data_IF_364646945853
#
_entry.id   IF_364646945853
#
_cell.length_a   1.000
_cell.length_b   1.000
_cell.length_c   1.000
_cell.angle_alpha   90.00
_cell.angle_beta   90.00
_cell.angle_gamma   90.00
#
_symmetry.space_group_name_H-M   'P 1'
#
loop_
_entity.id
_entity.type
_entity.pdbx_description
1 polymer ?
#
# COMPACT_ATOMS: atom_id res chain seq x y z
N UNK A 1 23.24 -11.11 13.79
CA UNK A 1 21.80 -10.81 14.56
C UNK A 1 21.25 -12.03 14.45
N UNK A 2 20.72 -12.27 12.98
CA UNK A 2 19.49 -12.91 12.91
C UNK A 2 20.38 -14.61 12.92
N UNK A 3 21.56 -14.99 13.34
CA UNK A 3 22.28 -16.04 13.39
C UNK A 3 21.90 -16.21 15.57
N UNK A 4 22.03 -15.29 15.45
CA UNK A 4 22.00 -15.24 17.08
C UNK A 4 20.25 -15.30 17.76
N UNK A 5 19.27 -14.70 17.08
CA UNK A 5 18.18 -15.19 17.42
C UNK A 5 17.83 -16.23 16.63
N UNK A 6 18.28 -16.67 15.97
CA UNK A 6 17.75 -18.36 15.27
C UNK A 6 18.48 -19.46 16.76
N UNK A 7 19.71 -18.78 17.08
CA UNK A 7 20.17 -19.78 18.50
C UNK A 7 19.08 -19.88 19.77
N UNK A 8 18.44 -18.38 19.76
CA UNK A 8 18.10 -18.29 21.03
C UNK A 8 16.39 -19.10 21.20
N UNK A 9 15.97 -19.05 19.69
CA UNK A 9 14.81 -20.26 19.25
C UNK A 9 15.15 -21.89 19.39
N UNK A 10 15.76 -22.07 20.00
CA UNK A 10 16.66 -23.67 20.27
C UNK A 10 16.81 -24.22 18.85
N UNK A 11 17.49 -23.65 18.28
CA UNK A 11 18.53 -23.89 17.14
C UNK A 11 19.69 -25.16 17.52
N UNK A 12 19.89 -25.97 16.36
CA UNK A 12 20.62 -27.14 16.90
C UNK A 12 21.84 -27.04 17.38
N UNK A 13 22.32 -27.98 18.31
CA UNK A 13 23.40 -27.88 19.19
C UNK A 13 24.63 -28.44 18.22
N UNK A 14 24.23 -28.69 17.36
CA UNK A 14 25.58 -29.14 16.42
C UNK A 14 26.44 -28.31 15.68
N UNK A 15 27.58 -29.03 15.54
CA UNK A 15 28.84 -28.45 14.70
C UNK A 15 28.34 -28.24 13.49
N UNK A 16 28.10 -26.86 12.68
CA UNK A 16 28.19 -26.82 11.34
C UNK A 16 29.24 -26.17 10.92
N UNK A 17 29.47 -26.64 9.40
CA UNK A 17 29.93 -25.27 8.75
C UNK A 17 29.41 -24.28 8.49
N UNK A 18 30.43 -22.99 8.08
CA UNK A 18 29.90 -21.69 7.68
C UNK A 18 29.06 -21.84 6.95
N UNK A 19 28.76 -22.69 5.66
CA UNK A 19 27.57 -22.65 4.89
C UNK A 19 26.49 -23.06 5.33
N UNK A 20 26.50 -24.11 6.27
CA UNK A 20 25.52 -25.02 6.75
C UNK A 20 24.82 -24.39 7.80
N UNK A 21 25.44 -23.38 8.67
CA UNK A 21 24.97 -22.21 9.20
C UNK A 21 24.20 -21.31 8.91
N UNK A 22 24.52 -20.23 7.96
CA UNK A 22 24.31 -19.54 7.07
C UNK A 22 23.20 -19.83 6.63
N UNK A 23 23.10 -21.31 5.86
CA UNK A 23 21.48 -22.04 5.43
C UNK A 23 20.37 -22.39 6.56
N UNK A 24 20.88 -22.30 7.78
CA UNK A 24 20.05 -22.74 8.78
C UNK A 24 19.30 -21.59 8.88
N UNK A 25 20.42 -20.43 9.58
CA UNK A 25 19.93 -19.48 9.43
C UNK A 25 19.11 -18.72 8.70
N UNK A 26 18.88 -18.86 7.25
CA UNK A 26 18.41 -18.14 6.55
C UNK A 26 16.43 -19.19 6.14
N UNK A 27 17.12 -20.36 6.45
CA UNK A 27 15.55 -21.23 6.75
C UNK A 27 15.24 -21.22 7.68
N UNK A 28 15.48 -20.90 9.03
CA UNK A 28 14.70 -20.87 10.26
C UNK A 28 13.77 -19.27 9.86
N UNK A 29 14.54 -18.13 9.24
CA UNK A 29 13.84 -16.94 9.73
C UNK A 29 12.97 -16.67 8.38
N UNK A 30 13.42 -17.44 7.34
CA UNK A 30 12.62 -17.37 5.96
C UNK A 30 10.93 -17.83 6.47
N UNK A 31 11.26 -19.45 7.48
CA UNK A 31 10.09 -20.27 7.72
C UNK A 31 9.14 -19.32 8.79
N UNK A 32 9.68 -18.59 9.66
CA UNK A 32 9.04 -18.26 10.22
C UNK A 32 8.60 -16.88 10.02
N UNK A 33 8.93 -15.55 8.75
CA UNK A 33 8.17 -14.96 7.91
C UNK A 33 7.39 -15.62 7.20
N UNK A 34 7.04 -16.47 6.61
CA UNK A 34 6.57 -17.30 5.92
C UNK A 34 5.17 -17.90 6.58
N UNK A 35 5.36 -18.05 7.42
CA UNK A 35 3.77 -18.72 8.35
C UNK A 35 3.60 -17.28 9.19
N UNK A 36 4.09 -16.28 9.03
CA UNK A 36 3.18 -14.56 9.04
C UNK A 36 2.13 -14.30 7.57
N UNK A 37 3.12 -14.53 6.60
CA UNK A 37 2.63 -14.06 5.72
C UNK A 37 1.25 -14.56 4.77
N UNK A 38 1.92 -16.17 4.94
CA UNK A 38 1.00 -17.28 4.60
C UNK A 38 -0.62 -16.78 4.54
N UNK A 39 -1.50 -16.53 5.42
CA UNK A 39 -2.70 -15.95 5.22
C UNK A 39 -3.10 -14.85 4.23
N UNK A 40 -2.13 -13.96 3.87
CA UNK A 40 -2.36 -13.07 3.28
C UNK A 40 -2.57 -13.36 1.23
N UNK A 41 -3.98 -12.70 1.00
CA UNK A 41 -3.93 -13.32 -0.50
C UNK A 41 -4.23 -11.78 -1.27
N UNK A 42 -4.35 -11.02 0.31
CA UNK A 42 -4.55 -9.12 -1.09
C UNK A 42 -3.55 -8.66 -1.86
N UNK A 43 -2.17 -9.24 -1.09
CA UNK A 43 -1.01 -8.54 -2.14
C UNK A 43 0.01 -9.61 -1.18
N UNK A 44 1.25 -9.56 -2.70
CA UNK A 44 2.25 -10.38 -2.57
C UNK A 44 3.30 -9.96 -1.75
N UNK A 45 3.35 -9.88 -0.23
CA UNK A 45 4.73 -9.56 0.36
C UNK A 45 5.22 -10.28 0.21
N UNK A 46 6.66 -9.84 0.53
CA UNK A 46 8.40 -10.56 0.48
C UNK A 46 9.40 -9.68 1.49
N UNK A 47 10.01 -10.43 1.99
CA UNK A 47 10.83 -9.76 3.29
C UNK A 47 12.16 -10.25 2.65
N UNK A 48 13.05 -9.26 2.81
CA UNK A 48 14.67 -9.76 2.59
C UNK A 48 15.22 -8.46 3.82
N UNK A 49 16.60 -9.50 3.89
CA UNK A 49 17.31 -9.20 4.84
C UNK A 49 18.90 -8.17 3.91
N UNK A 50 18.75 -6.64 4.27
CA UNK A 50 19.53 -5.92 3.24
C UNK A 50 20.73 -5.85 3.94
N UNK A 51 21.67 -5.84 3.15
CA UNK A 51 23.13 -5.42 3.53
C UNK A 51 22.94 -3.71 4.15
N UNK A 52 23.73 -3.74 5.04
CA UNK A 52 24.22 -2.19 5.58
C UNK A 52 25.02 -1.54 4.84
N UNK A 53 25.48 -1.00 4.26
CA UNK A 53 26.79 -0.34 4.07
C UNK A 53 27.34 1.32 4.34
N UNK A 54 28.67 1.06 4.23
CA UNK A 54 29.52 1.83 5.10
C UNK A 54 29.32 1.95 6.85
N UNK A 55 28.33 2.80 7.33
CA UNK A 55 28.24 2.91 8.96
C UNK A 55 26.67 2.50 8.73
N UNK A 56 26.04 2.41 8.02
CA UNK A 56 24.27 1.85 8.03
C UNK A 56 24.39 0.14 8.60
N UNK A 57 23.51 -0.02 9.60
CA UNK A 57 23.33 -1.58 10.36
C UNK A 57 22.62 -2.41 8.96
N UNK A 58 22.92 -3.46 9.08
CA UNK A 58 21.58 -4.40 8.25
C UNK A 58 20.41 -3.78 8.51
N UNK A 59 19.25 -3.99 7.35
CA UNK A 59 17.65 -3.86 7.86
C UNK A 59 17.14 -4.93 7.42
N UNK A 60 15.87 -5.43 7.78
CA UNK A 60 14.63 -6.00 7.26
C UNK A 60 14.18 -5.59 6.48
N UNK A 61 13.44 -5.12 5.17
CA UNK A 61 12.89 -4.55 3.87
C UNK A 61 11.43 -5.93 3.69
N UNK A 62 10.49 -4.99 3.86
CA UNK A 62 8.88 -5.35 3.84
C UNK A 62 9.01 -4.98 2.19
N UNK A 63 8.64 -5.69 1.20
CA UNK A 63 8.24 -5.46 -0.19
C UNK A 63 7.32 -5.56 -0.67
N UNK A 64 6.49 -5.03 -1.93
CA UNK A 64 4.90 -5.38 -2.20
C UNK A 64 5.39 -5.55 -3.56
N UNK A 65 5.42 -7.19 -4.34
CA UNK A 65 5.40 -7.36 -5.63
C UNK A 65 4.28 -7.20 -6.67
N UNK A 66 3.21 -7.09 -5.79
CA UNK A 66 2.40 -6.96 -6.21
C UNK A 66 1.68 -5.46 -6.98
N UNK A 67 1.18 -5.24 -8.31
CA UNK A 67 1.21 -4.21 -9.30
C UNK A 67 -0.28 -3.79 -9.93
N UNK A 68 -0.58 -2.93 -9.78
CA UNK A 68 -2.05 -2.54 -10.36
C UNK A 68 -3.10 -2.87 -9.56
N UNK A 69 -4.25 -2.33 -9.76
CA UNK A 69 -5.56 -2.50 -9.45
C UNK A 69 -5.68 -3.71 -8.22
N UNK A 70 -5.98 -2.75 -7.04
CA UNK A 70 -6.41 -4.29 -5.80
C UNK A 70 -8.02 -4.78 -6.08
N UNK A 71 -8.36 -6.33 -6.30
CA UNK A 71 -9.39 -6.49 -6.31
C UNK A 71 -10.14 -6.30 -4.88
N UNK A 72 -11.32 -5.44 -5.52
CA UNK A 72 -11.76 -4.67 -4.12
C UNK A 72 -13.56 -5.69 -4.18
N UNK A 73 -13.44 -7.09 -4.52
CA UNK A 73 -14.80 -7.42 -4.91
C UNK A 73 -16.22 -7.24 -5.16
N UNK A 74 -16.95 -7.39 -3.76
CA UNK A 74 -18.67 -6.78 -3.72
C UNK A 74 -18.54 -5.70 -4.13
N UNK A 75 -17.40 -4.36 -3.25
CA UNK A 75 -17.51 -3.18 -3.40
C UNK A 75 -17.47 -2.85 -4.80
N UNK A 76 -16.90 -3.28 -5.84
CA UNK A 76 -17.31 -2.79 -6.96
C UNK A 76 -17.98 -3.82 -7.92
N UNK A 77 -17.53 -4.96 -8.01
CA UNK A 77 -18.86 -6.07 -8.92
C UNK A 77 -20.25 -6.44 -8.01
N UNK A 78 -20.80 -5.47 -7.12
CA UNK A 78 -22.19 -5.71 -6.88
C UNK A 78 -23.45 -5.05 -6.73
N UNK A 79 -24.73 -5.24 -6.57
CA UNK A 79 -25.47 -4.44 -6.38
C UNK A 79 -25.98 -4.13 -5.31
N UNK A 80 -25.09 -4.38 -4.03
CA UNK A 80 -24.83 -3.75 -2.62
C UNK A 80 -25.82 -2.16 -2.58
N UNK A 81 -26.01 -1.85 -1.75
CA UNK A 81 -26.33 -0.49 -1.59
C UNK A 81 -25.28 0.32 -1.43
N UNK A 82 -25.04 1.53 -2.14
CA UNK A 82 -24.14 2.49 -2.83
C UNK A 82 -23.51 2.55 -1.07
N UNK A 83 -24.59 2.92 -0.24
CA UNK A 83 -23.75 3.89 1.38
C UNK A 83 -23.43 2.77 1.64
N UNK A 84 -23.33 1.42 1.62
CA UNK A 84 -21.94 0.05 2.23
C UNK A 84 -21.55 -0.05 1.34
N UNK A 85 -20.95 0.35 0.10
CA UNK A 85 -20.20 -0.15 -0.51
C UNK A 85 -19.11 1.57 -0.50
N UNK A 86 -19.56 2.16 -0.76
CA UNK A 86 -18.92 3.95 -0.07
C UNK A 86 -18.27 3.27 1.39
N UNK A 87 -18.73 3.07 2.54
CA UNK A 87 -18.29 3.36 3.30
C UNK A 87 -17.33 2.03 3.81
N UNK A 88 -17.07 0.97 3.10
CA UNK A 88 -16.33 -0.27 2.86
C UNK A 88 -15.08 0.58 2.22
N UNK A 89 -15.30 1.40 0.95
CA UNK A 89 -14.43 1.33 0.03
C UNK A 89 -13.62 2.80 1.13
N UNK A 90 -14.00 3.75 1.52
CA UNK A 90 -13.66 4.70 2.36
C UNK A 90 -12.88 4.38 3.41
N UNK A 91 -13.37 3.30 4.40
CA UNK A 91 -12.23 2.62 5.50
C UNK A 91 -11.44 1.55 4.48
N UNK A 92 -10.64 1.19 3.85
CA UNK A 92 -10.01 0.75 3.15
C UNK A 92 -9.02 1.99 2.39
N UNK A 93 -9.47 3.20 2.18
CA UNK A 93 -9.10 3.87 1.53
C UNK A 93 -8.34 4.91 2.75
N UNK A 94 -8.83 4.73 3.61
CA UNK A 94 -8.18 5.75 4.71
C UNK A 94 -7.23 5.05 5.59
N UNK A 95 -6.85 3.80 5.41
CA UNK A 95 -6.48 2.93 6.38
C UNK A 95 -5.30 1.76 5.28
N UNK A 96 -5.54 1.41 4.23
CA UNK A 96 -4.30 0.37 3.98
C UNK A 96 -3.31 0.95 3.20
N UNK A 97 -3.08 2.25 2.95
CA UNK A 97 -1.63 3.11 3.10
C UNK A 97 -0.78 2.97 3.92
N UNK A 98 -0.93 2.23 5.10
CA UNK A 98 -0.20 2.33 6.39
C UNK A 98 0.74 1.15 6.27
N UNK A 99 0.21 0.03 5.59
CA UNK A 99 1.55 -1.30 5.28
C UNK A 99 1.45 -2.09 4.09
N UNK A 100 0.91 -0.97 3.09
CA UNK A 100 0.77 -1.51 1.73
C UNK A 100 1.27 -0.42 1.00
N UNK A 101 2.27 -0.16 -0.13
CA UNK A 101 2.21 1.00 -1.11
C UNK A 101 1.00 1.04 -1.68
N UNK A 102 0.27 1.20 -1.52
CA UNK A 102 -1.00 1.42 -2.28
C UNK A 102 -1.52 3.40 -2.21
N UNK A 103 -2.23 4.01 -3.53
CA UNK A 103 -2.32 4.97 -3.91
C UNK A 103 -3.70 4.92 -4.26
N UNK A 104 -4.84 6.11 -3.98
CA UNK A 104 -6.39 6.51 -4.23
C UNK A 104 -6.28 7.31 -5.11
N UNK A 105 -7.90 7.77 -5.08
CA UNK A 105 -8.33 8.92 -6.13
C UNK A 105 -7.33 9.85 -6.66
N UNK A 106 -7.12 10.63 -4.81
CA UNK A 106 -6.74 12.11 -4.68
C UNK A 106 -5.34 11.76 -5.34
N UNK A 107 -4.95 10.75 -5.16
CA UNK A 107 -3.35 10.80 -5.18
C UNK A 107 -3.27 10.77 -6.65
N UNK A 108 -3.90 10.31 -7.67
CA UNK A 108 -4.23 9.96 -9.08
C UNK A 108 -4.58 11.28 -9.75
N UNK A 109 -5.73 11.79 -8.92
CA UNK A 109 -6.13 12.99 -9.83
C UNK A 109 -5.16 14.31 -9.54
N UNK A 110 -4.39 14.34 -8.50
CA UNK A 110 -3.03 15.00 -7.98
C UNK A 110 -1.97 14.99 -9.11
N UNK A 111 -1.89 13.91 -9.57
CA UNK A 111 -0.50 13.43 -10.80
C UNK A 111 -0.94 13.54 -12.00
N UNK A 112 -2.31 13.74 -12.29
CA UNK A 112 -2.94 13.83 -13.55
C UNK A 112 -3.27 15.58 -13.94
N UNK A 113 -3.86 16.22 -12.95
CA UNK A 113 -3.74 17.47 -12.31
C UNK A 113 -1.74 18.37 -12.51
N UNK A 114 -1.06 17.81 -11.94
CA UNK A 114 0.18 17.95 -12.20
C UNK A 114 0.55 18.04 -13.93
N UNK A 115 0.13 16.86 -14.52
CA UNK A 115 0.70 16.32 -16.16
C UNK A 115 0.00 17.26 -16.94
N UNK A 116 -0.90 17.60 -16.19
CA UNK A 116 -1.72 18.00 -18.09
C UNK A 116 -2.07 19.46 -17.68
N UNK A 117 -2.46 19.87 -16.41
CA UNK A 117 -3.02 21.22 -15.79
C UNK A 117 -2.24 22.10 -14.97
N UNK A 118 -0.68 21.33 -15.00
CA UNK A 118 0.39 22.25 -13.85
C UNK A 118 -0.40 22.46 -12.49
N UNK A 119 -1.22 21.29 -12.05
CA UNK A 119 -1.34 21.43 -10.86
C UNK A 119 -2.75 21.49 -10.37
N UNK A 120 -3.45 22.59 -11.21
CA UNK A 120 -4.87 23.26 -11.07
C UNK A 120 -6.06 21.87 -11.27
N UNK A 121 -6.41 22.58 -9.92
CA UNK A 121 -7.84 21.52 -9.71
C UNK A 121 -9.71 22.01 -10.11
N UNK A 122 -9.46 22.77 -9.97
CA UNK A 122 -10.55 23.69 -11.30
C UNK A 122 -10.67 23.86 -12.66
N UNK A 123 -11.74 23.53 -13.39
CA UNK A 123 -11.59 23.79 -14.37
C UNK A 123 -11.12 25.35 -14.97
N UNK A 124 -11.50 26.28 -14.64
CA UNK A 124 -11.25 27.85 -14.53
C UNK A 124 -9.59 28.00 -14.33
N UNK A 125 -9.36 27.35 -13.68
CA UNK A 125 -7.67 27.58 -13.74
C UNK A 125 -7.03 26.63 -14.23
N UNK A 126 -7.66 25.33 -14.84
CA UNK A 126 -6.87 24.48 -15.44
C UNK A 126 -7.12 24.94 -17.17
N UNK A 127 -8.01 25.44 -17.15
CA UNK A 127 -8.29 26.22 -18.79
C UNK A 127 -7.69 26.87 -18.91
N UNK A 128 -6.83 28.32 -18.07
CA UNK A 128 -6.30 29.21 -17.94
C UNK A 128 -4.80 28.79 -18.08
N UNK A 129 -4.13 27.76 -17.11
CA UNK A 129 -3.19 27.01 -17.30
C UNK A 129 -3.04 26.88 -18.60
N UNK A 130 -3.79 25.91 -19.75
CA UNK A 130 -3.68 25.59 -20.76
C UNK A 130 -3.19 26.82 -22.20
N UNK A 131 -4.13 27.74 -21.27
CA UNK A 131 -3.83 28.89 -23.02
C UNK A 131 -2.45 29.67 -22.41
N UNK A 132 -2.19 29.46 -21.07
CA UNK A 132 -1.03 30.58 -20.83
C UNK A 132 -0.15 29.81 -21.14
N UNK A 133 0.30 28.88 -20.48
CA UNK A 133 1.96 27.62 -20.54
C UNK A 133 1.76 26.89 -21.56
N UNK A 134 0.61 26.40 -22.39
CA UNK A 134 0.24 25.37 -23.45
C UNK A 134 -0.25 26.06 -24.72
N UNK A 135 -0.07 27.39 -24.71
CA UNK A 135 -0.82 28.17 -25.70
C UNK A 135 -1.91 27.76 -26.63
N UNK A 136 -3.07 26.89 -26.06
CA UNK A 136 -3.98 25.95 -26.97
C UNK A 136 -4.96 27.18 -27.18
N UNK A 137 -5.35 27.33 -28.14
CA UNK A 137 -6.08 27.98 -28.58
C UNK A 137 -7.80 28.22 -27.74
N UNK A 138 -8.60 28.99 -27.33
CA UNK A 138 -9.75 28.78 -26.39
C UNK A 138 -10.52 28.32 -27.05
N UNK A 139 -10.72 28.22 -27.89
CA UNK A 139 -11.70 27.76 -29.41
C UNK A 139 -11.41 26.03 -29.55
N UNK A 140 -10.85 25.35 -28.90
CA UNK A 140 -9.92 24.27 -28.78
C UNK A 140 -10.44 23.21 -27.69
N UNK A 141 -10.68 24.58 -26.63
CA UNK A 141 -10.19 24.28 -25.29
C UNK A 141 -11.63 22.92 -24.51
N UNK A 142 -13.10 23.10 -25.15
CA UNK A 142 -13.80 22.22 -25.07
C UNK A 142 -13.53 21.11 -25.91
N UNK A 143 -12.98 21.03 -26.59
CA UNK A 143 -12.28 19.72 -27.34
C UNK A 143 -11.17 18.30 -26.05
N UNK A 144 -10.66 19.67 -25.14
CA UNK A 144 -9.86 18.93 -24.10
C UNK A 144 -10.19 18.49 -22.58
N UNK A 145 -10.10 17.51 -21.98
CA UNK A 145 -10.73 16.68 -20.76
C UNK A 145 -10.08 17.61 -19.72
N UNK A 146 -10.71 17.87 -18.90
CA UNK A 146 -11.11 18.75 -17.63
C UNK A 146 -10.95 18.21 -16.20
N UNK A 147 -10.88 18.95 -15.03
CA UNK A 147 -10.64 18.28 -13.65
C UNK A 147 -11.94 17.77 -13.70
N UNK A 148 -13.05 18.58 -14.11
CA UNK A 148 -14.44 18.39 -13.29
C UNK A 148 -15.04 16.60 -14.19
N UNK A 149 -14.34 16.59 -15.88
CA UNK A 149 -14.91 15.62 -16.13
C UNK A 149 -14.33 13.97 -15.53
N UNK A 150 -13.15 14.20 -14.96
CA UNK A 150 -12.53 13.10 -14.56
C UNK A 150 -13.34 12.88 -13.28
N UNK A 151 -12.94 13.89 -12.63
CA UNK A 151 -14.22 13.96 -11.18
C UNK A 151 -15.82 13.10 -11.71
N UNK A 152 -16.45 13.73 -12.75
CA UNK A 152 -17.90 13.23 -12.90
C UNK A 152 -17.60 11.83 -12.85
N UNK A 153 -16.10 11.04 -13.56
CA UNK A 153 -16.53 9.64 -13.80
C UNK A 153 -16.58 8.61 -12.57
N UNK A 154 -16.16 9.31 -11.34
CA UNK A 154 -15.84 8.64 -10.19
C UNK A 154 -17.39 7.59 -9.81
N UNK A 155 -17.40 6.54 -9.72
CA UNK A 155 -18.06 5.93 -9.23
C UNK A 155 -18.98 6.28 -7.97
N UNK A 156 -20.74 6.47 -7.68
CA UNK A 156 -21.01 6.62 -6.32
C UNK A 156 -20.18 5.87 -5.01
N UNK A 157 -19.76 4.70 -5.06
CA UNK A 157 -19.16 4.12 -4.18
C UNK A 157 -17.61 4.88 -3.85
N UNK A 158 -17.47 5.23 -4.67
CA UNK A 158 -16.06 6.07 -4.28
C UNK A 158 -16.42 7.04 -3.67
N UNK A 159 -17.17 7.51 -3.52
CA UNK A 159 -17.72 9.17 -2.90
C UNK A 159 -17.56 9.18 -1.08
N UNK A 160 -17.19 9.67 -0.46
CA UNK A 160 -16.96 9.48 0.74
C UNK A 160 -18.44 9.74 1.18
N UNK A 161 -18.86 11.15 0.71
CA UNK A 161 -20.14 11.49 1.11
C UNK A 161 -21.51 10.71 1.06
N UNK A 162 -21.09 9.47 -0.17
CA UNK A 162 -22.20 8.60 0.27
C UNK A 162 -22.01 7.42 1.04
N UNK A 163 -20.94 7.77 1.69
CA UNK A 163 -20.54 6.60 2.71
C UNK A 163 -21.99 6.63 3.83
N UNK A 164 -22.76 5.27 4.10
CA UNK A 164 -23.45 5.59 5.24
C UNK A 164 -22.58 5.57 6.68
N UNK A 165 -22.84 6.37 7.72
CA UNK A 165 -22.50 6.41 9.22
C UNK A 165 -22.65 5.28 9.82
N UNK A 166 -21.54 4.50 10.58
CA UNK A 166 -21.16 3.02 10.62
C UNK A 166 -22.44 2.49 11.68
N UNK A 167 -23.39 3.48 12.61
CA UNK A 167 -24.50 2.86 13.02
C UNK A 167 -25.44 2.57 12.14
N UNK A 168 -25.83 3.11 11.10
CA UNK A 168 -26.76 2.57 10.41
C UNK A 168 -26.51 1.70 8.99
N UNK A 169 -25.55 0.93 9.39
CA UNK A 169 -24.77 -0.51 8.60
C UNK A 169 -25.38 -1.73 9.71
N UNK A 170 -25.60 -2.67 8.73
CA UNK A 170 -25.69 -4.07 8.68
C UNK A 170 -25.00 -4.44 9.93
N UNK A 171 -25.13 -5.07 11.05
CA UNK A 171 -23.95 -5.70 12.00
C UNK A 171 -22.64 -6.36 11.52
N UNK A 172 -23.08 -7.18 10.33
CA UNK A 172 -21.84 -7.88 9.95
C UNK A 172 -20.90 -7.04 8.94
N UNK A 173 -21.01 -5.83 8.28
CA UNK A 173 -20.22 -4.75 7.85
C UNK A 173 -19.83 -4.33 8.51
N UNK A 174 -20.47 -3.24 9.39
CA UNK A 174 -19.90 -2.72 10.80
C UNK A 174 -18.65 -3.42 11.49
N UNK A 175 -18.98 -4.33 12.03
CA UNK A 175 -18.25 -5.41 12.98
C UNK A 175 -16.82 -5.39 12.02
N UNK A 176 -17.19 -5.31 10.59
CA UNK A 176 -15.60 -5.95 9.64
C UNK A 176 -14.85 -4.35 9.42
N UNK A 177 -15.67 -3.20 9.32
CA UNK A 177 -14.82 -2.02 9.22
C UNK A 177 -14.67 -1.79 10.91
N UNK A 178 -15.12 -2.03 12.01
CA UNK A 178 -14.65 -1.45 13.28
C UNK A 178 -13.45 -2.81 13.28
N UNK A 179 -13.29 -3.48 12.87
CA UNK A 179 -12.01 -4.76 12.98
C UNK A 179 -10.89 -4.11 12.03
N UNK A 180 -10.70 -3.66 10.77
CA UNK A 180 -10.16 -2.73 10.07
C UNK A 180 -9.50 -1.53 10.83
N UNK A 181 -10.58 -0.74 11.35
CA UNK A 181 -9.82 0.36 12.21
C UNK A 181 -9.30 0.36 13.29
N UNK A 182 -9.44 -0.79 13.81
CA UNK A 182 -8.94 -1.52 15.34
C UNK A 182 -7.51 -1.78 14.64
N UNK A 183 -7.59 -2.89 14.14
CA UNK A 183 -6.16 -2.92 13.12
C UNK A 183 -5.49 -1.79 12.76
N UNK A 184 -5.66 -1.57 12.25
CA UNK A 184 -4.99 0.26 11.65
C UNK A 184 -4.63 0.84 13.00
N UNK A 185 -5.79 1.21 14.13
CA UNK A 185 -5.19 1.39 15.38
C UNK A 185 -4.06 1.22 15.69
N UNK A 186 -4.00 -0.04 16.09
CA UNK A 186 -3.00 -1.05 16.46
C UNK A 186 -1.72 -1.06 16.04
N UNK A 187 -1.56 -0.78 14.91
CA UNK A 187 -0.29 -0.68 13.64
C UNK A 187 -0.02 0.40 13.73
N UNK A 188 -0.60 1.86 14.29
CA UNK A 188 -0.16 3.19 14.43
C UNK A 188 0.17 3.73 15.74
N UNK A 189 -0.28 2.79 16.94
CA UNK A 189 0.30 2.22 18.12
C UNK A 189 1.34 2.12 18.32
N UNK A 190 2.13 1.65 17.71
CA UNK A 190 3.61 0.82 17.55
C UNK A 190 4.99 1.95 17.40
N UNK A 191 5.25 1.82 18.50
CA UNK A 191 6.81 2.75 18.69
C UNK A 191 7.30 2.89 16.97
N UNK A 192 7.39 4.01 16.43
CA UNK A 192 8.22 3.65 14.79
C UNK A 192 9.55 3.28 15.16
N UNK A 193 10.20 3.51 16.65
CA UNK A 193 11.93 2.67 16.49
C UNK A 193 11.68 1.21 16.51
N UNK A 194 10.84 0.88 16.61
CA UNK A 194 10.21 -0.68 16.43
C UNK A 194 8.72 -1.63 15.26
N UNK A 195 8.62 -0.19 14.25
CA UNK A 195 7.36 -0.89 13.63
C UNK A 195 8.01 -1.03 11.81
N UNK A 196 7.82 -2.39 11.30
CA UNK A 196 8.46 -3.35 10.62
C UNK A 196 7.54 -2.61 9.22
N UNK A 197 6.45 -2.07 9.35
CA UNK A 197 5.36 -1.01 8.04
C UNK A 197 6.00 0.47 8.03
N UNK A 198 7.10 0.92 8.49
CA UNK A 198 7.94 1.76 8.36
C UNK A 198 8.79 2.28 7.78
N UNK A 199 8.95 3.62 6.99
CA UNK A 199 9.89 3.77 6.44
C UNK A 199 10.24 4.99 5.61
N UNK A 200 11.10 5.77 5.36
CA UNK A 200 11.48 6.94 4.85
C UNK A 200 12.16 7.00 3.78
N UNK A 201 11.89 6.99 2.21
CA UNK A 201 12.36 6.93 1.14
C UNK A 201 13.37 7.39 1.16
N UNK A 202 14.28 8.31 1.44
CA UNK A 202 15.85 8.54 1.79
C UNK A 202 16.18 7.66 2.44
N UNK A 203 15.69 7.23 3.52
CA UNK A 203 16.58 6.16 4.17
C UNK A 203 16.49 4.66 3.66
N UNK A 204 15.85 4.32 2.29
CA UNK A 204 15.90 3.22 1.68
C UNK A 204 16.45 3.49 0.90
N UNK A 205 16.75 4.49 -0.03
CA UNK A 205 17.95 4.76 -1.14
C UNK A 205 19.01 4.20 -0.44
N UNK A 206 19.43 4.40 0.36
CA UNK A 206 20.84 3.57 1.18
C UNK A 206 21.00 2.29 1.29
N UNK A 207 19.99 1.83 0.57
CA UNK A 207 19.67 0.37 1.18
C UNK A 207 19.69 -0.21 0.00
N UNK A 208 18.64 0.47 -1.07
CA UNK A 208 18.88 -0.33 -2.81
C UNK A 208 18.79 0.62 -3.72
N UNK A 209 19.88 0.29 -4.26
CA UNK A 209 20.39 1.24 -5.34
C UNK A 209 19.20 1.02 -6.55
N UNK A 210 18.98 2.38 -7.08
CA UNK A 210 18.08 2.56 -7.90
C UNK A 210 16.69 3.19 -7.79
N UNK A 211 16.54 3.73 -6.35
CA UNK A 211 15.20 4.01 -5.88
C UNK A 211 14.92 5.35 -6.25
N UNK A 212 15.80 6.51 -6.63
CA UNK A 212 15.66 7.66 -7.41
C UNK A 212 15.16 7.75 -8.03
N UNK A 213 15.52 7.05 -9.02
CA UNK A 213 15.30 6.72 -10.62
C UNK A 213 13.43 6.07 -10.70
N UNK A 214 13.23 5.54 -9.42
CA UNK A 214 11.53 4.57 -9.40
C UNK A 214 10.30 5.98 -9.28
N UNK A 215 9.53 4.90 -10.13
CA UNK A 215 8.21 6.29 -9.67
C UNK A 215 7.71 6.24 -8.49
N UNK A 216 7.18 7.78 -7.89
CA UNK A 216 6.75 8.70 -6.58
C UNK A 216 5.60 7.76 -6.35
N UNK A 217 4.55 7.55 -7.19
CA UNK A 217 3.35 7.01 -7.41
C UNK A 217 3.81 5.22 -6.86
N UNK A 218 2.85 4.75 -5.45
CA UNK A 218 2.98 3.21 -5.22
C UNK A 218 2.55 2.52 -6.33
N UNK A 219 2.96 1.06 -6.41
CA UNK A 219 2.57 0.34 -7.37
C UNK A 219 1.31 -0.33 -7.32
N UNK A 220 0.74 -0.42 -6.11
CA UNK A 220 -0.53 -0.70 -6.13
C UNK A 220 -1.92 0.54 -6.47
N UNK A 221 -3.08 0.21 -6.61
CA UNK A 221 -4.46 1.22 -6.62
C UNK A 221 -5.72 0.59 -5.96
N UNK A 222 -6.44 1.64 -5.69
CA UNK A 222 -7.57 1.42 -5.05
C UNK A 222 -8.91 2.22 -6.31
N UNK A 223 -7.76 2.89 -7.04
CA UNK A 223 -8.99 2.97 -7.91
C UNK A 223 -9.51 2.30 -9.44
N UNK A 224 -10.26 2.54 -9.51
CA UNK A 224 -10.68 1.22 -10.91
C UNK A 224 -10.98 1.27 -11.87
N UNK A 225 -10.18 0.40 -12.41
CA UNK A 225 -9.24 0.80 -14.14
C UNK A 225 -10.36 0.39 -15.08
N UNK A 226 -11.44 -0.18 -14.53
CA UNK A 226 -12.78 0.04 -15.89
C UNK A 226 -12.89 1.70 -16.10
N UNK A 227 -13.19 2.67 -14.53
CA UNK A 227 -13.22 3.88 -15.19
C UNK A 227 -12.25 4.78 -15.78
N UNK A 228 -10.82 4.07 -15.28
CA UNK A 228 -10.09 5.59 -15.15
C UNK A 228 -8.69 4.42 -15.69
N UNK A 229 -8.69 3.59 -17.01
CA UNK A 229 -7.55 2.99 -17.04
C UNK A 229 -6.75 3.95 -17.97
N UNK A 230 -7.33 4.88 -18.75
CA UNK A 230 -6.79 5.39 -19.38
C UNK A 230 -5.17 6.57 -18.50
N UNK A 231 -6.14 7.11 -17.56
CA UNK A 231 -5.14 8.40 -16.35
C UNK A 231 -3.98 6.85 -15.81
N UNK A 232 -4.68 5.95 -15.41
CA UNK A 232 -3.45 4.92 -14.78
C UNK A 232 -2.47 4.41 -15.92
N UNK A 233 -2.64 4.80 -16.73
CA UNK A 233 -1.59 3.91 -17.81
C UNK A 233 -0.45 5.23 -18.21
N UNK A 234 -1.29 6.41 -17.99
CA UNK A 234 -0.67 7.94 -18.33
C UNK A 234 0.49 7.91 -17.31
N UNK A 235 -0.40 7.82 -15.84
CA UNK A 235 0.75 7.78 -14.65
C UNK A 235 1.77 6.53 -14.52
N UNK A 236 1.17 5.58 -14.45
CA UNK A 236 2.06 4.48 -13.96
C UNK A 236 3.23 4.41 -15.46
N UNK A 237 3.81 4.96 -16.71
CA UNK A 237 3.77 4.82 -17.36
C UNK A 237 5.59 4.70 -16.87
N UNK A 238 5.85 5.72 -16.31
CA UNK A 238 7.35 6.06 -16.05
C UNK A 238 7.68 5.18 -14.91
N UNK A 239 6.72 4.41 -14.35
CA UNK A 239 6.68 3.14 -12.85
C UNK A 239 6.71 1.52 -13.42
N UNK A 240 6.41 1.48 -15.04
CA UNK A 240 6.63 0.34 -15.81
C UNK A 240 8.17 0.44 -16.60
N UNK A 241 8.65 1.54 -17.04
CA UNK A 241 10.02 1.55 -17.73
C UNK A 241 10.59 1.88 -16.51
N UNK A 242 10.96 2.19 -15.53
CA UNK A 242 12.05 2.78 -14.42
C UNK A 242 11.91 2.34 -13.12
N UNK A 243 10.52 1.04 -12.89
CA UNK A 243 10.14 0.54 -11.83
C UNK A 243 9.69 1.35 -10.82
N UNK A 244 8.44 1.02 -9.72
CA UNK A 244 7.93 1.66 -8.76
C UNK A 244 8.44 1.52 -7.39
N UNK A 245 8.37 2.14 -6.21
CA UNK A 245 9.02 1.68 -4.55
C UNK A 245 8.06 1.00 -4.75
N UNK A 246 8.59 -0.49 -4.30
CA UNK A 246 7.54 -1.18 -4.02
C UNK A 246 7.50 -1.77 -2.24
N UNK A 247 8.59 -0.78 -1.52
CA UNK A 247 8.79 -0.71 -0.42
C UNK A 247 7.41 -0.46 0.66
N UNK A 248 6.59 -1.00 1.46
CA UNK A 248 6.06 -1.26 2.50
C UNK A 248 6.24 -1.30 4.00
N UNK A 249 7.78 -1.15 4.20
CA UNK A 249 8.70 -1.09 5.45
C UNK A 249 10.27 -1.36 5.25
N UNK A 250 10.81 -0.85 5.98
CA UNK A 250 12.06 -0.82 6.48
C UNK A 250 12.59 -0.61 8.16
N UNK A 251 13.58 -1.79 8.21
CA UNK A 251 13.61 -2.20 10.27
C UNK A 251 15.13 -2.24 10.05
N UNK A 252 15.83 -1.45 10.55
CA UNK A 252 17.51 -1.21 10.82
C UNK A 252 17.75 -2.23 11.94
N UNK A 253 18.62 -3.74 11.79
CA UNK A 253 18.71 -4.06 13.02
C UNK A 253 19.98 -3.67 13.51
N UNK A 254 19.77 -3.08 14.57
CA UNK A 254 20.95 -2.36 15.92
C UNK A 254 21.45 -3.80 16.57
N UNK A 255 20.48 -4.41 17.19
CA UNK A 255 20.62 -5.67 17.93
C UNK A 255 20.03 -7.22 17.75
N UNK A 256 19.89 -8.03 17.62
CA UNK A 256 19.52 -8.81 17.57
C UNK A 256 18.16 -9.50 18.88
N UNK A 257 17.77 -8.19 19.64
CA UNK A 257 16.77 -8.23 20.33
C UNK A 257 15.56 -7.50 19.90
N UNK A 258 15.76 -6.73 18.76
CA UNK A 258 15.40 -6.10 17.58
C UNK A 258 14.70 -6.83 16.57
N UNK A 259 15.11 -7.78 16.31
CA UNK A 259 14.31 -9.12 15.11
C UNK A 259 13.13 -9.71 16.28
N UNK A 260 12.98 -10.09 17.58
CA UNK A 260 11.41 -10.29 18.01
C UNK A 260 10.33 -9.04 18.22
N UNK A 261 10.53 -7.56 18.30
CA UNK A 261 10.05 -6.65 18.01
C UNK A 261 9.41 -6.81 16.50
N UNK A 262 10.66 -6.64 15.87
CA UNK A 262 9.88 -6.31 14.34
C UNK A 262 8.97 -7.98 13.73
N UNK A 263 9.14 -8.40 14.48
CA UNK A 263 7.96 -9.78 13.87
C UNK A 263 6.59 -9.71 14.59
N UNK A 264 6.91 -9.00 15.70
CA UNK A 264 5.65 -8.61 16.70
C UNK A 264 5.26 -7.29 15.62
N UNK A 265 5.74 -6.14 15.67
CA UNK A 265 5.17 -5.35 14.42
C UNK A 265 4.76 -5.48 12.90
N UNK A 266 5.42 -6.73 12.39
CA UNK A 266 4.77 -7.48 11.16
C UNK A 266 3.73 -8.45 11.47
N UNK A 267 3.19 -9.03 13.05
CA UNK A 267 2.35 -9.82 12.84
C UNK A 267 1.34 -8.79 13.05
N UNK A 268 1.24 -7.44 14.11
CA UNK A 268 0.41 -6.60 14.00
C UNK A 268 -0.37 -6.31 12.37
N UNK A 269 0.31 -5.96 11.62
CA UNK A 269 0.66 -5.25 10.09
C UNK A 269 -0.28 -6.05 8.96
N UNK A 270 0.02 -7.60 9.57
CA UNK A 270 -0.56 -8.56 8.83
C UNK A 270 -2.38 -8.87 9.55
N UNK A 271 -2.07 -8.80 10.80
CA UNK A 271 -3.57 -8.70 11.23
C UNK A 271 -4.75 -7.89 10.63
N UNK A 272 -4.12 -6.69 10.60
CA UNK A 272 -4.84 -6.07 10.11
C UNK A 272 -4.87 -6.32 8.77
N UNK A 273 -4.28 -6.56 7.64
CA UNK A 273 -4.56 -7.21 6.20
C UNK A 273 -5.12 -7.90 6.24
N UNK A 274 -5.31 -9.06 7.34
CA UNK A 274 -6.19 -10.50 6.72
C UNK A 274 -7.75 -9.55 7.24
N UNK A 275 -7.71 -8.36 8.17
CA UNK A 275 -9.36 -7.99 8.52
C UNK A 275 -9.74 -6.87 7.33
N UNK A 276 -9.13 -6.81 6.41
CA UNK A 276 -9.36 -5.55 5.16
C UNK A 276 -9.50 -6.87 4.15
N UNK A 277 -8.83 -8.21 4.00
CA UNK A 277 -9.32 -9.35 3.54
C UNK A 277 -11.04 -9.64 3.87
N UNK A 278 -11.20 -9.59 5.00
CA UNK A 278 -11.84 -9.88 5.34
C UNK A 278 -13.14 -8.90 4.92
N UNK A 279 -12.72 -7.89 4.81
CA UNK A 279 -13.82 -6.64 4.29
C UNK A 279 -13.77 -7.35 2.77
N UNK A 280 -13.08 -7.10 2.45
CA UNK A 280 -13.29 -7.44 0.93
C UNK A 280 -13.88 -8.83 0.48
N UNK A 281 -13.80 -9.92 0.97
CA UNK A 281 -14.51 -10.71 1.00
C UNK A 281 -15.77 -11.16 0.96
N UNK A 282 -16.40 -10.13 2.06
CA UNK A 282 -17.61 -10.13 2.87
C UNK A 282 -18.31 -10.65 1.25
N UNK A 283 -19.83 -11.52 1.36
CA UNK A 283 -20.46 -11.40 0.88
C UNK A 283 -21.88 -10.72 1.51
N UNK A 284 -22.34 -9.71 0.67
CA UNK A 284 -23.09 -8.80 1.19
C UNK A 284 -24.61 -9.28 1.20
N UNK A 285 -24.90 -10.66 0.28
CA UNK A 285 -26.23 -10.51 0.29
C UNK A 285 -26.69 -11.13 1.76
N UNK A 286 -25.89 -12.06 2.29
CA UNK A 286 -26.19 -12.57 3.73
C UNK A 286 -25.86 -11.30 5.06
N UNK A 287 -26.41 -10.33 4.47
CA UNK A 287 -25.98 -9.04 5.58
C UNK A 287 -27.53 -8.85 6.35
#
# INVERSE_FOLDING_TARGET
>A
MVGRWVLSRGGPTGAFTRVGARRQIEQVFIGAVREILDPIDLAELRVSVLHGEGANPPAIGVFCSSAGQLDLGWIEDSDAPIPWRAAAYQALEETLGRVLPVFGYDDLFEEIAMYYWEGETDDEAARQCLINYHGADPDDLDEMSLPCEMNARRPDWMLCENAAPLCDLPDGLRTRIERLRSGHSAVNAVDPEHDAWQFESETLSDYVEGLDECAHLPPLTLVPAEHFARELDDVGRHGMEMGFTDAAGLYALSDADCIDDWFTSLKLGVQFLISAQDLINLDPSIL
#
